data_IF_777603826367
#
_entry.id   IF_777603826367
#
_cell.length_a   1.000
_cell.length_b   1.000
_cell.length_c   1.000
_cell.angle_alpha   90.00
_cell.angle_beta   90.00
_cell.angle_gamma   90.00
#
_symmetry.space_group_name_H-M   'P 1'
#
loop_
_entity.id
_entity.type
_entity.pdbx_description
1 polymer ?
#
# COMPACT_ATOMS: atom_id res chain seq x y z
N UNK A 1 15.68 -9.73 0.52
CA UNK A 1 16.19 -8.45 0.77
C UNK A 1 14.86 -7.99 2.39
N UNK A 2 15.59 -8.25 3.51
CA UNK A 2 14.71 -8.00 4.69
C UNK A 2 14.06 -7.22 5.16
N UNK A 3 12.77 -7.53 5.23
CA UNK A 3 11.89 -6.49 4.83
C UNK A 3 11.31 -6.77 6.64
N UNK A 4 11.29 -5.39 7.67
CA UNK A 4 11.31 -4.75 8.41
C UNK A 4 9.29 -4.65 8.67
N UNK A 5 9.07 -5.60 9.75
CA UNK A 5 7.53 -5.15 10.36
C UNK A 5 8.05 -4.30 11.23
N UNK A 6 7.33 -3.42 11.07
CA UNK A 6 7.40 -1.68 12.15
C UNK A 6 6.00 -1.51 12.42
N UNK A 7 6.04 -1.51 13.69
CA UNK A 7 4.80 -1.10 14.61
C UNK A 7 4.77 0.52 14.52
N UNK A 8 3.83 1.23 13.97
CA UNK A 8 3.29 3.13 14.47
C UNK A 8 2.57 2.83 15.23
N UNK A 9 2.81 3.76 16.33
CA UNK A 9 1.80 4.14 17.15
C UNK A 9 2.05 5.40 17.22
N UNK A 10 0.71 5.90 16.67
CA UNK A 10 0.25 7.60 16.68
C UNK A 10 -0.58 8.02 17.89
N UNK A 11 -0.11 9.10 18.94
CA UNK A 11 -1.05 9.86 19.59
C UNK A 11 -2.00 11.06 18.75
N UNK A 12 -3.72 10.83 19.12
CA UNK A 12 -4.21 11.72 18.58
C UNK A 12 -4.72 12.82 19.50
N UNK A 13 -4.76 13.96 19.30
CA UNK A 13 -4.89 14.90 19.90
C UNK A 13 -6.13 15.72 19.89
N UNK A 14 -7.38 15.43 20.09
CA UNK A 14 -8.72 15.76 19.50
C UNK A 14 -8.51 15.38 18.07
N UNK A 15 -9.01 15.61 17.37
CA UNK A 15 -9.72 15.60 15.85
C UNK A 15 -8.11 15.96 15.00
N UNK A 16 -7.31 16.38 15.29
CA UNK A 16 -6.01 16.20 14.71
C UNK A 16 -4.64 14.60 15.25
N UNK A 17 -4.28 14.04 14.82
CA UNK A 17 -3.01 13.25 14.83
C UNK A 17 -1.97 14.55 15.34
N UNK A 18 -1.83 13.61 16.69
CA UNK A 18 -0.17 14.80 17.60
C UNK A 18 0.65 14.73 16.81
N UNK A 19 2.04 15.64 17.14
CA UNK A 19 3.33 15.20 16.97
C UNK A 19 3.68 13.71 17.15
N UNK A 20 3.23 13.36 18.08
CA UNK A 20 4.30 11.87 18.79
C UNK A 20 4.04 11.14 17.28
N UNK A 21 4.68 10.72 16.94
CA UNK A 21 4.72 9.78 16.14
C UNK A 21 5.65 8.55 16.69
N UNK A 22 5.76 7.64 17.19
CA UNK A 22 6.69 6.50 17.53
C UNK A 22 6.82 5.30 16.30
N UNK A 23 7.60 4.59 16.31
CA UNK A 23 8.03 3.71 15.46
C UNK A 23 8.97 2.93 15.87
N UNK A 24 8.65 1.69 15.89
CA UNK A 24 9.28 0.82 16.93
C UNK A 24 9.53 -0.60 15.56
N UNK A 25 10.59 -1.51 15.45
CA UNK A 25 10.81 -2.13 14.30
C UNK A 25 10.56 -3.69 15.55
N UNK A 26 9.49 -4.31 15.17
CA UNK A 26 9.01 -5.44 16.10
C UNK A 26 9.13 -6.53 15.55
N UNK A 27 10.12 -6.69 14.53
CA UNK A 27 10.56 -7.98 13.81
C UNK A 27 10.99 -7.95 12.53
N UNK A 28 11.13 -9.54 11.42
CA UNK A 28 11.84 -9.24 10.25
C UNK A 28 10.24 -10.31 9.21
N UNK A 29 9.70 -9.70 8.29
CA UNK A 29 9.23 -10.75 7.63
C UNK A 29 10.29 -11.68 6.95
N UNK A 30 9.54 -12.70 6.80
CA UNK A 30 9.74 -13.51 5.74
C UNK A 30 10.11 -13.14 4.19
N UNK A 31 11.09 -12.90 3.53
CA UNK A 31 10.88 -12.94 1.98
C UNK A 31 10.06 -13.54 1.49
N UNK A 32 9.02 -12.54 0.81
CA UNK A 32 7.91 -12.92 0.24
C UNK A 32 8.76 -12.27 -1.50
N UNK A 33 8.11 -13.14 -2.45
CA UNK A 33 8.65 -12.81 -3.93
C UNK A 33 7.05 -12.19 -4.24
N UNK A 34 6.17 -12.00 -3.52
CA UNK A 34 4.88 -11.25 -3.73
C UNK A 34 4.46 -10.20 -2.97
N UNK A 35 5.67 -9.88 -2.01
CA UNK A 35 5.45 -8.42 -1.10
C UNK A 35 4.76 -7.37 -1.96
N UNK A 36 5.11 -7.26 -3.02
CA UNK A 36 4.82 -5.79 -3.53
C UNK A 36 3.20 -6.20 -4.18
N UNK A 37 2.98 -7.28 -4.53
CA UNK A 37 1.96 -7.39 -5.27
C UNK A 37 0.24 -6.26 -4.76
N UNK A 38 0.30 -6.26 -3.68
CA UNK A 38 -0.66 -5.18 -3.11
C UNK A 38 -0.58 -3.93 -3.32
N UNK A 39 0.81 -3.51 -3.68
CA UNK A 39 1.00 -1.80 -3.89
C UNK A 39 0.94 -2.15 -5.60
N UNK A 40 1.55 -3.33 -6.20
CA UNK A 40 1.24 -2.98 -7.60
C UNK A 40 0.16 -3.05 -8.00
N UNK A 41 -1.23 -3.53 -7.44
CA UNK A 41 -2.71 -3.69 -7.49
C UNK A 41 -3.19 -2.44 -7.26
N UNK A 42 -2.72 -1.98 -6.32
CA UNK A 42 -3.24 -0.42 -5.80
C UNK A 42 -2.77 0.49 -6.73
N UNK A 43 -1.24 0.75 -7.29
CA UNK A 43 -0.62 1.55 -8.01
C UNK A 43 -1.24 1.19 -9.61
N UNK A 44 -2.33 0.03 -9.95
CA UNK A 44 -2.76 -0.20 -11.14
C UNK A 44 -4.13 0.41 -10.97
N UNK A 45 -4.31 0.16 -10.14
CA UNK A 45 -6.48 0.77 -10.09
C UNK A 45 -6.01 2.01 -10.11
N UNK A 46 -5.28 2.61 -9.50
CA UNK A 46 -4.99 4.52 -9.39
C UNK A 46 -4.48 4.81 -11.26
N UNK A 47 -3.82 4.23 -11.74
CA UNK A 47 -3.42 4.58 -12.89
C UNK A 47 -5.03 3.90 -14.34
N UNK A 48 -6.21 3.07 -14.06
CA UNK A 48 -6.74 2.76 -14.47
C UNK A 48 -8.07 4.35 -14.07
N UNK A 49 -7.98 4.70 -12.78
CA UNK A 49 -9.20 5.50 -12.48
C UNK A 49 -8.19 6.93 -13.24
N UNK A 50 -6.69 7.59 -13.00
CA UNK A 50 -6.98 8.36 -13.80
C UNK A 50 -6.43 8.50 -14.90
N UNK A 51 -6.99 7.42 -15.75
CA UNK A 51 -7.12 7.22 -16.94
C UNK A 51 -5.52 7.10 -17.56
N UNK A 52 -4.47 6.92 -16.84
CA UNK A 52 -3.47 6.69 -17.33
C UNK A 52 -3.12 5.45 -18.72
N UNK A 53 -3.67 4.24 -17.81
CA UNK A 53 -3.88 2.76 -18.75
C UNK A 53 -5.26 2.82 -19.35
N UNK A 54 -5.80 1.98 -20.15
CA UNK A 54 -7.09 1.80 -19.95
C UNK A 54 -7.20 0.45 -18.91
N UNK A 55 -8.75 0.47 -18.70
CA UNK A 55 -9.46 -1.06 -17.45
C UNK A 55 -9.23 -1.73 -18.72
N UNK A 56 -8.49 -2.89 -18.22
CA UNK A 56 -8.34 -4.35 -18.54
C UNK A 56 -9.44 -5.29 -19.07
N UNK A 57 -10.31 -4.72 -18.11
CA UNK A 57 -12.01 -5.26 -17.97
C UNK A 57 -12.72 -4.81 -19.15
N UNK A 58 -12.72 -3.39 -19.76
CA UNK A 58 -13.02 -2.84 -20.73
C UNK A 58 -12.75 -3.29 -21.86
N UNK A 59 -11.81 -4.00 -22.35
CA UNK A 59 -11.75 -5.03 -23.87
C UNK A 59 -11.80 -6.19 -23.63
N UNK A 60 -12.52 -6.88 -22.76
CA UNK A 60 -13.10 -8.22 -22.76
C UNK A 60 -15.17 -8.12 -23.34
N UNK A 61 -15.47 -7.00 -23.18
CA UNK A 61 -17.25 -6.64 -23.86
C UNK A 61 -17.01 -5.98 -25.53
N UNK A 62 -16.02 -6.26 -26.23
CA UNK A 62 -15.82 -6.32 -27.38
C UNK A 62 -16.22 -7.46 -28.37
N UNK A 63 -17.15 -8.26 -28.31
CA UNK A 63 -17.29 -8.81 -28.99
C UNK A 63 -18.58 -8.51 -29.73
#
# INVERSE_FOLDING_TARGET
MSIQLVQITVKRDGSKIGPEISREIIGELPDDPHYWDPLCDFLIKRMVRDGIIPDPQQRVSGE
#
